data_IF_368407345955
#
_entry.id   IF_368407345955
#
_cell.length_a   1.000
_cell.length_b   1.000
_cell.length_c   1.000
_cell.angle_alpha   90.00
_cell.angle_beta   90.00
_cell.angle_gamma   90.00
#
_symmetry.space_group_name_H-M   'P 1'
#
loop_
_entity.id
_entity.type
_entity.pdbx_description
1 polymer ?
#
# COMPACT_ATOMS: atom_id res chain seq x y z
N UNK A 1 -50.70 63.07 -44.02
CA UNK A 1 -51.95 62.00 -44.78
C UNK A 1 -51.77 60.97 -44.28
N UNK A 2 -51.66 60.68 -43.24
CA UNK A 2 -53.31 59.84 -43.16
C UNK A 2 -52.85 58.11 -44.08
N UNK A 3 -53.35 57.14 -43.44
CA UNK A 3 -54.68 56.26 -42.86
C UNK A 3 -54.10 55.28 -41.89
N UNK A 4 -54.75 55.14 -40.72
CA UNK A 4 -54.20 54.30 -39.73
C UNK A 4 -55.24 52.78 -40.28
N UNK A 5 -55.25 51.51 -39.96
CA UNK A 5 -56.12 50.71 -39.77
C UNK A 5 -55.46 49.59 -38.77
N UNK A 6 -55.79 49.35 -37.61
CA UNK A 6 -57.38 48.36 -37.16
C UNK A 6 -56.86 47.57 -37.36
N UNK A 7 -57.41 46.60 -36.73
CA UNK A 7 -58.20 46.19 -35.02
C UNK A 7 -58.57 44.42 -34.85
N UNK A 8 -57.78 43.97 -33.61
CA UNK A 8 -58.39 43.05 -33.39
C UNK A 8 -58.45 41.27 -33.86
N UNK A 9 -57.62 40.71 -32.96
CA UNK A 9 -58.10 39.18 -32.79
C UNK A 9 -57.51 39.00 -31.62
N UNK A 10 -58.54 38.71 -29.90
CA UNK A 10 -57.40 38.18 -29.20
C UNK A 10 -57.98 36.69 -29.48
N UNK A 11 -56.93 35.80 -29.07
CA UNK A 11 -57.23 34.09 -28.23
C UNK A 11 -56.19 33.89 -27.73
N UNK A 12 -56.10 33.22 -26.89
CA UNK A 12 -55.36 32.58 -26.02
C UNK A 12 -54.13 31.62 -25.93
N UNK A 13 -53.70 31.09 -25.27
CA UNK A 13 -52.89 29.92 -24.89
C UNK A 13 -51.73 30.21 -25.97
N UNK A 14 -50.76 29.92 -25.68
CA UNK A 14 -50.11 29.10 -24.06
C UNK A 14 -48.48 29.39 -23.64
N UNK A 15 -48.64 29.42 -22.81
CA UNK A 15 -46.77 29.38 -22.13
C UNK A 15 -46.12 28.33 -22.72
N UNK A 16 -45.74 27.88 -23.10
CA UNK A 16 -44.12 27.13 -23.57
C UNK A 16 -43.48 27.01 -22.12
N UNK A 17 -43.84 26.75 -21.48
CA UNK A 17 -43.02 26.33 -20.08
C UNK A 17 -42.42 25.58 -20.59
N UNK A 18 -40.93 25.81 -20.15
CA UNK A 18 -39.67 25.35 -20.23
C UNK A 18 -39.88 23.29 -20.30
N UNK A 19 -39.84 22.84 -20.71
CA UNK A 19 -38.82 21.43 -20.51
C UNK A 19 -37.70 22.29 -20.95
N UNK A 20 -37.35 22.12 -19.48
CA UNK A 20 -36.17 21.73 -18.90
C UNK A 20 -36.35 19.85 -19.38
N UNK A 21 -35.52 20.03 -20.26
CA UNK A 21 -35.24 17.89 -20.94
C UNK A 21 -34.33 17.97 -19.29
N UNK A 22 -34.87 17.72 -18.44
CA UNK A 22 -34.68 16.81 -17.17
C UNK A 22 -33.40 15.75 -17.80
N UNK A 23 -32.47 16.02 -17.95
CA UNK A 23 -31.12 14.81 -17.60
C UNK A 23 -31.39 13.88 -16.95
N UNK A 24 -32.02 12.83 -16.75
CA UNK A 24 -32.43 12.01 -15.92
C UNK A 24 -31.09 11.01 -15.92
N UNK A 25 -29.96 11.72 -15.74
CA UNK A 25 -28.48 11.34 -15.66
C UNK A 25 -28.51 10.65 -14.16
N UNK A 26 -29.30 9.29 -14.15
CA UNK A 26 -29.07 8.75 -12.84
C UNK A 26 -27.21 8.16 -13.00
N UNK A 27 -26.79 9.07 -11.96
CA UNK A 27 -25.29 8.73 -12.32
C UNK A 27 -24.90 6.97 -11.86
N UNK A 28 -25.10 6.53 -12.77
CA UNK A 28 -24.50 4.92 -12.67
C UNK A 28 -23.34 4.59 -12.07
N UNK A 29 -23.64 3.82 -10.93
CA UNK A 29 -22.55 3.89 -9.78
C UNK A 29 -21.57 2.68 -10.03
N UNK A 30 -20.64 2.40 -9.66
CA UNK A 30 -20.04 1.25 -9.45
C UNK A 30 -19.06 0.90 -8.03
N UNK A 31 -19.25 -0.52 -7.79
CA UNK A 31 -18.60 -0.80 -6.57
C UNK A 31 -17.19 -1.36 -6.89
N UNK A 32 -16.10 -0.79 -5.80
CA UNK A 32 -14.33 -0.99 -5.99
C UNK A 32 -14.39 -2.45 -4.83
N UNK A 33 -14.14 -3.47 -5.95
CA UNK A 33 -13.78 -5.10 -5.16
C UNK A 33 -12.15 -5.78 -5.48
N UNK A 34 -12.35 -6.74 -5.29
CA UNK A 34 -10.84 -7.45 -5.68
C UNK A 34 -10.87 -8.60 -4.73
N UNK A 35 -9.59 -9.35 -4.87
CA UNK A 35 -9.14 -10.23 -4.23
C UNK A 35 -7.81 -10.27 -3.20
N UNK A 36 -7.59 -10.52 -2.20
CA UNK A 36 -6.25 -10.99 -0.94
C UNK A 36 -6.06 -12.38 -1.48
N UNK A 37 -4.40 -12.22 -1.57
CA UNK A 37 -4.34 -13.64 -1.56
C UNK A 37 -2.38 -13.75 -0.79
N UNK A 38 -2.32 -14.54 -0.59
CA UNK A 38 -0.78 -14.37 0.40
C UNK A 38 -0.46 -13.75 1.90
N UNK A 39 -1.69 -13.52 2.24
CA UNK A 39 -2.33 -12.92 3.46
C UNK A 39 -1.73 -14.68 4.93
N UNK A 40 -1.21 -14.16 5.66
CA UNK A 40 -0.51 -15.91 6.42
C UNK A 40 -2.00 -15.17 7.73
N UNK A 41 -2.52 -16.88 7.68
CA UNK A 41 -3.63 -17.29 9.01
C UNK A 41 -3.38 -16.51 10.15
N UNK A 42 -4.22 -15.45 10.64
CA UNK A 42 -3.90 -15.20 12.27
C UNK A 42 -3.57 -13.90 11.97
N UNK A 43 -3.24 -13.27 11.19
CA UNK A 43 -2.89 -11.31 10.63
C UNK A 43 -3.88 -11.28 10.28
N UNK A 44 -4.21 -9.47 9.66
CA UNK A 44 -4.05 -8.55 9.04
C UNK A 44 -4.16 -7.46 8.27
N UNK A 45 -4.80 -7.06 6.86
CA UNK A 45 -4.43 -6.03 6.34
C UNK A 45 -5.50 -4.92 6.20
N UNK A 46 -5.48 -4.02 6.35
CA UNK A 46 -6.15 -2.49 6.17
C UNK A 46 -5.99 -2.10 4.81
N UNK A 47 -7.20 -2.20 3.84
CA UNK A 47 -6.89 -0.87 2.95
C UNK A 47 -8.13 0.19 3.02
N UNK A 48 -7.29 1.14 2.47
CA UNK A 48 -8.21 2.35 2.14
C UNK A 48 -8.93 2.56 0.79
N UNK A 49 -10.02 3.06 0.59
CA UNK A 49 -9.98 3.46 -0.79
C UNK A 49 -10.02 5.03 -0.67
N UNK A 50 -10.48 5.81 -2.40
CA UNK A 50 -10.51 7.08 -2.53
C UNK A 50 -11.50 7.70 -1.90
N UNK A 51 -12.78 7.67 -1.46
CA UNK A 51 -13.48 7.75 -0.49
C UNK A 51 -13.64 8.02 0.79
N UNK A 52 -12.43 6.91 1.61
CA UNK A 52 -12.00 6.86 3.05
C UNK A 52 -12.64 6.16 3.70
N UNK A 53 -13.11 4.82 2.93
CA UNK A 53 -13.60 3.57 3.67
C UNK A 53 -12.54 3.00 3.78
N UNK A 54 -12.58 2.11 4.78
CA UNK A 54 -11.47 1.23 5.50
C UNK A 54 -11.61 -0.07 5.55
N UNK A 55 -11.20 -1.10 4.94
CA UNK A 55 -11.69 -2.25 4.90
C UNK A 55 -10.08 -2.85 6.07
N UNK A 56 -10.97 -3.40 6.44
CA UNK A 56 -9.61 -4.65 7.49
C UNK A 56 -10.21 -6.22 6.97
N UNK A 57 -9.22 -7.02 6.84
CA UNK A 57 -9.73 -8.07 5.77
C UNK A 57 -8.66 -9.29 7.06
N UNK A 58 -8.84 -10.53 7.08
CA UNK A 58 -8.30 -11.46 8.00
C UNK A 58 -7.45 -12.81 7.73
N UNK A 59 -8.10 -13.29 6.08
CA UNK A 59 -7.96 -14.09 5.87
C UNK A 59 -7.79 -13.76 3.85
N UNK A 60 -7.68 -14.71 2.84
CA UNK A 60 -7.46 -15.09 1.69
C UNK A 60 -8.95 -14.70 0.97
N UNK A 61 -9.52 -13.97 0.72
CA UNK A 61 -10.60 -13.58 -0.05
C UNK A 61 -11.05 -13.06 -0.69
N UNK A 62 -11.79 -12.48 -1.04
CA UNK A 62 -12.56 -11.25 -1.88
C UNK A 62 -13.33 -10.84 -1.40
N UNK A 63 -13.00 -9.18 -1.71
CA UNK A 63 -13.06 -8.07 -0.94
C UNK A 63 -14.00 -6.77 -1.73
N UNK A 64 -14.68 -6.51 -1.17
CA UNK A 64 -15.83 -4.71 -2.05
C UNK A 64 -16.09 -3.72 -1.16
N UNK A 65 -15.68 -2.79 -1.69
CA UNK A 65 -15.70 -1.51 -0.78
C UNK A 65 -16.93 -1.38 -0.72
N UNK A 66 -17.83 -0.81 0.56
CA UNK A 66 -19.02 -0.57 0.43
C UNK A 66 -19.86 0.79 -0.13
N UNK A 67 -18.73 1.99 -0.09
CA UNK A 67 -18.82 3.36 -0.65
C UNK A 67 -18.99 2.78 -2.74
N UNK A 68 -20.21 3.12 -3.42
CA UNK A 68 -20.36 3.30 -4.75
C UNK A 68 -19.46 4.30 -5.36
N UNK A 69 -18.63 4.52 -6.40
CA UNK A 69 -18.29 5.58 -6.56
C UNK A 69 -18.71 5.76 -8.35
N UNK A 70 -19.33 7.16 -8.59
CA UNK A 70 -19.87 7.48 -10.20
C UNK A 70 -18.60 7.10 -11.32
N UNK A 71 -19.92 6.82 -12.44
CA UNK A 71 -19.19 6.83 -13.68
C UNK A 71 -18.60 7.78 -14.36
N UNK A 72 -17.30 7.78 -14.74
CA UNK A 72 -16.08 8.67 -14.79
C UNK A 72 -15.21 9.27 -13.77
N UNK A 73 -15.74 9.06 -12.80
CA UNK A 73 -14.92 9.25 -11.14
C UNK A 73 -13.52 8.17 -10.68
N UNK A 74 -12.43 8.71 -10.76
CA UNK A 74 -11.50 8.42 -10.46
C UNK A 74 -11.68 7.53 -9.50
N UNK A 75 -10.79 6.20 -9.07
CA UNK A 75 -10.83 5.40 -7.93
C UNK A 75 -9.10 5.22 -7.78
N UNK A 76 -9.08 5.03 -6.02
CA UNK A 76 -7.57 4.94 -5.61
C UNK A 76 -8.11 3.69 -4.45
N UNK A 77 -7.10 2.50 -4.97
CA UNK A 77 -7.37 1.22 -3.49
C UNK A 77 -5.54 1.24 -3.25
N UNK A 78 -5.30 1.74 -1.32
CA UNK A 78 -3.83 2.10 -1.12
C UNK A 78 -4.09 0.89 -0.05
N UNK A 79 -3.33 0.11 0.71
CA UNK A 79 -2.57 -0.27 1.84
C UNK A 79 -2.67 0.42 2.71
N UNK A 80 -3.62 0.66 4.07
CA UNK A 80 -3.34 1.88 4.98
C UNK A 80 -2.39 0.84 6.14
N UNK A 81 -2.35 0.09 6.73
CA UNK A 81 -2.06 -0.92 7.45
C UNK A 81 -1.43 -2.01 6.96
N UNK A 82 -0.20 -2.40 6.87
CA UNK A 82 0.77 -3.61 6.31
C UNK A 82 -0.10 -4.82 8.25
N UNK A 83 -0.25 -6.12 7.58
CA UNK A 83 0.49 -7.07 8.53
C UNK A 83 1.52 -7.26 9.41
N UNK A 84 1.28 -7.93 10.67
CA UNK A 84 2.90 -7.89 10.87
C UNK A 84 3.66 -9.37 10.62
N UNK A 85 5.07 -8.91 10.12
CA UNK A 85 5.54 -9.77 8.86
C UNK A 85 5.56 -10.00 7.54
N UNK A 86 4.05 -9.29 7.38
CA UNK A 86 4.14 -9.34 6.08
C UNK A 86 4.27 -7.83 4.89
N UNK A 87 4.66 -7.96 3.44
CA UNK A 87 4.06 -6.78 2.77
C UNK A 87 2.90 -7.00 1.93
N UNK A 88 2.16 -6.11 2.02
CA UNK A 88 1.11 -6.50 1.01
C UNK A 88 0.99 -5.24 -0.18
N UNK A 89 1.10 -5.25 -1.35
CA UNK A 89 1.21 -4.78 -2.50
C UNK A 89 -0.40 -4.49 -3.30
N UNK A 90 -0.69 -3.51 -3.86
CA UNK A 90 -1.80 -3.23 -4.39
C UNK A 90 -1.30 -3.36 -5.89
N UNK A 91 -2.43 -4.53 -6.68
CA UNK A 91 -2.14 -4.46 -8.15
C UNK A 91 -3.66 -3.57 -8.58
N UNK A 92 -3.69 -3.10 -9.78
CA UNK A 92 -4.72 -2.61 -10.45
C UNK A 92 -5.49 -1.67 -9.71
N UNK A 93 -4.71 -0.75 -8.52
CA UNK A 93 -5.47 -0.09 -7.02
C UNK A 93 -5.65 1.36 -7.61
N UNK A 94 -5.81 1.97 -8.92
CA UNK A 94 -5.87 2.74 -9.51
C UNK A 94 -7.06 2.89 -10.65
N UNK A 95 -8.20 3.37 -11.05
CA UNK A 95 -8.57 3.36 -12.75
C UNK A 95 -9.54 4.62 -12.50
N UNK A 96 -10.54 4.58 -13.61
CA UNK A 96 -11.76 5.39 -14.10
C UNK A 96 -12.77 4.24 -14.31
N UNK A 97 -14.10 4.57 -13.28
CA UNK A 97 -15.10 3.96 -13.79
C UNK A 97 -15.57 4.28 -15.15
N UNK A 98 -15.55 3.11 -15.89
CA UNK A 98 -16.13 3.15 -17.44
C UNK A 98 -17.95 4.48 -17.42
N UNK A 99 -17.80 4.88 -18.40
CA UNK A 99 -19.39 5.61 -18.41
C UNK A 99 -20.56 4.65 -17.91
N UNK A 100 -20.49 3.37 -18.06
CA UNK A 100 -21.65 2.33 -17.99
C UNK A 100 -21.60 1.80 -16.53
N UNK A 101 -20.81 2.34 -15.79
CA UNK A 101 -21.15 2.23 -13.93
C UNK A 101 -20.85 0.76 -13.79
N UNK A 102 -19.88 -0.08 -15.03
CA UNK A 102 -19.17 -1.23 -14.23
C UNK A 102 -18.65 -1.39 -13.08
N UNK A 103 -18.67 -2.74 -12.56
CA UNK A 103 -18.24 -2.99 -11.12
C UNK A 103 -16.55 -3.34 -11.09
N UNK A 104 -15.87 -2.54 -10.65
CA UNK A 104 -14.56 -2.83 -10.44
C UNK A 104 -13.89 -4.12 -9.40
N UNK A 105 -13.26 -5.25 -10.24
CA UNK A 105 -13.32 -6.64 -9.62
C UNK A 105 -12.25 -6.86 -9.86
N UNK A 106 -11.06 -6.03 -10.07
CA UNK A 106 -9.69 -6.89 -10.33
C UNK A 106 -8.41 -6.11 -9.67
N UNK A 107 -8.85 -5.37 -8.89
CA UNK A 107 -8.01 -5.25 -7.75
C UNK A 107 -6.84 -6.50 -6.81
N UNK A 108 -6.06 -6.57 -7.02
CA UNK A 108 -4.97 -7.70 -6.50
C UNK A 108 -4.62 -6.95 -5.21
N UNK A 109 -4.77 -8.01 -4.02
CA UNK A 109 -3.90 -7.29 -3.14
C UNK A 109 -3.04 -8.36 -2.62
N UNK A 110 -1.73 -8.52 -3.22
CA UNK A 110 -0.36 -9.51 -2.87
C UNK A 110 0.09 -9.31 -1.46
N UNK A 111 0.04 -9.94 -0.73
CA UNK A 111 0.77 -10.48 0.20
C UNK A 111 1.70 -10.79 0.49
N UNK A 112 2.80 -11.30 1.00
CA UNK A 112 4.40 -11.73 0.66
C UNK A 112 4.86 -11.47 2.07
N UNK A 113 5.74 -12.86 2.92
CA UNK A 113 5.88 -13.16 4.17
C UNK A 113 7.52 -12.06 3.97
N UNK A 114 7.85 -11.17 5.27
CA UNK A 114 9.28 -10.61 5.02
C UNK A 114 9.69 -10.64 6.45
N UNK A 115 10.68 -10.68 6.14
CA UNK A 115 11.80 -10.41 7.68
C UNK A 115 12.91 -9.64 7.83
N UNK A 116 13.22 -9.38 8.51
CA UNK A 116 14.58 -8.68 8.80
C UNK A 116 15.62 -9.31 9.40
N UNK A 117 17.22 -9.15 9.29
CA UNK A 117 18.06 -9.74 9.32
C UNK A 117 18.68 -8.73 10.60
N UNK A 118 18.90 -9.29 11.67
CA UNK A 118 19.77 -8.69 12.94
C UNK A 118 20.60 -10.05 13.41
N UNK A 119 21.24 -9.10 14.72
CA UNK A 119 21.93 -9.69 15.63
C UNK A 119 22.22 -9.65 16.69
N UNK A 120 23.34 -10.43 17.50
CA UNK A 120 24.10 -9.37 18.52
C UNK A 120 25.30 -9.20 18.51
N UNK A 121 25.45 -7.87 18.84
CA UNK A 121 27.04 -7.19 19.11
C UNK A 121 27.63 -7.74 19.94
N UNK A 122 28.95 -8.18 20.27
CA UNK A 122 29.47 -8.21 21.67
C UNK A 122 30.88 -8.29 21.26
N UNK A 123 31.96 -7.11 22.48
CA UNK A 123 33.02 -7.02 22.64
C UNK A 123 33.31 -5.92 21.98
N UNK A 124 32.46 -4.65 21.54
CA UNK A 124 32.66 -3.74 21.20
C UNK A 124 33.03 -2.86 22.44
N UNK A 125 34.64 -2.36 22.63
CA UNK A 125 34.59 -1.37 23.40
C UNK A 125 34.08 -0.21 23.00
N UNK A 126 33.97 0.77 24.73
CA UNK A 126 33.49 1.92 24.95
C UNK A 126 34.09 2.89 23.66
N UNK A 127 33.36 3.93 23.29
CA UNK A 127 33.58 4.87 22.26
C UNK A 127 34.24 4.42 21.13
N UNK A 128 33.86 3.00 20.40
CA UNK A 128 33.91 2.59 19.39
C UNK A 128 33.21 2.06 19.03
N UNK A 129 33.31 2.56 17.25
CA UNK A 129 31.77 1.75 16.49
C UNK A 129 32.55 0.80 15.23
N UNK A 130 31.50 0.13 14.78
CA UNK A 130 31.82 -1.22 13.97
C UNK A 130 30.72 -0.56 12.37
N UNK A 131 31.29 -1.09 11.57
CA UNK A 131 29.84 -0.82 10.69
C UNK A 131 30.19 -2.00 10.00
N UNK A 132 28.66 -2.66 9.84
CA UNK A 132 28.01 -3.80 9.35
C UNK A 132 27.45 -3.86 7.63
N UNK A 133 27.68 -4.01 6.89
CA UNK A 133 26.42 -4.54 5.35
C UNK A 133 26.21 -5.50 4.85
N UNK A 134 24.55 -5.36 4.57
CA UNK A 134 23.86 -6.39 4.31
C UNK A 134 22.88 -5.88 2.95
N UNK A 135 22.97 -6.34 2.00
CA UNK A 135 21.69 -6.46 0.73
C UNK A 135 21.66 -4.80 0.08
N UNK A 136 23.12 -4.05 0.50
CA UNK A 136 23.26 -2.83 0.05
C UNK A 136 22.97 -1.71 1.26
N UNK A 137 22.25 -2.37 2.08
CA UNK A 137 21.91 -1.60 3.20
C UNK A 137 23.69 -1.54 4.55
N UNK A 138 24.01 -0.13 4.91
CA UNK A 138 24.72 -0.39 5.87
C UNK A 138 24.44 0.46 7.17
N UNK A 139 25.00 -0.46 8.32
CA UNK A 139 24.00 0.19 9.62
C UNK A 139 25.72 -0.12 11.09
N UNK A 140 25.63 1.02 11.01
CA UNK A 140 26.99 1.56 12.32
C UNK A 140 26.00 1.03 13.57
N UNK A 141 27.16 0.62 14.50
CA UNK A 141 26.81 -0.14 15.71
C UNK A 141 28.15 0.85 16.73
N UNK A 142 27.76 1.15 17.69
CA UNK A 142 28.83 1.62 18.88
C UNK A 142 28.14 1.29 20.17
N UNK A 143 27.58 0.16 20.54
CA UNK A 143 26.97 -0.47 21.70
C UNK A 143 26.62 -1.97 21.33
N UNK A 144 27.34 -2.59 22.42
CA UNK A 144 27.06 -4.07 22.45
C UNK A 144 25.23 -4.59 22.63
N UNK A 145 24.78 -5.67 22.37
CA UNK A 145 23.32 -5.39 22.17
C UNK A 145 22.88 -6.29 21.03
N UNK A 146 21.68 -6.16 21.06
CA UNK A 146 20.90 -6.94 19.31
C UNK A 146 20.35 -5.83 19.02
N UNK A 147 20.77 -5.98 17.76
CA UNK A 147 20.75 -5.08 16.39
C UNK A 147 19.75 -5.59 15.63
N UNK A 148 19.15 -4.89 14.51
CA UNK A 148 18.18 -5.25 13.05
C UNK A 148 19.05 -4.07 11.98
N UNK A 149 19.33 -4.62 10.81
CA UNK A 149 19.45 -3.98 10.08
C UNK A 149 18.23 -3.58 9.26
N UNK A 150 17.85 -2.11 8.79
CA UNK A 150 16.38 -1.26 8.53
C UNK A 150 16.40 -1.77 7.04
N UNK A 151 15.01 -1.75 6.83
CA UNK A 151 14.14 -2.58 5.94
C UNK A 151 13.72 -4.02 6.49
N UNK A 152 12.94 -4.65 5.27
CA UNK A 152 12.58 -6.15 5.38
C UNK A 152 12.72 -6.22 4.14
N UNK A 153 13.12 -8.07 4.26
CA UNK A 153 13.65 -8.82 3.16
C UNK A 153 12.82 -9.89 2.61
N UNK A 154 12.35 -10.12 1.90
CA UNK A 154 11.21 -10.86 1.29
C UNK A 154 11.71 -12.85 1.27
N UNK A 155 10.74 -13.17 1.92
CA UNK A 155 10.80 -14.65 2.29
C UNK A 155 11.76 -15.59 1.05
N UNK A 156 13.01 -16.20 1.02
CA UNK A 156 13.46 -16.72 0.22
C UNK A 156 15.21 -15.63 -0.49
N UNK A 157 14.72 -14.05 0.18
CA UNK A 157 16.30 -13.28 -0.23
C UNK A 157 17.11 -14.23 0.56
N UNK A 158 18.36 -14.23 0.14
CA UNK A 158 19.78 -14.78 0.45
C UNK A 158 20.19 -13.62 1.35
N UNK A 159 20.98 -13.67 2.32
CA UNK A 159 21.63 -12.62 3.21
C UNK A 159 23.67 -12.73 3.06
N UNK A 160 24.18 -11.81 3.35
CA UNK A 160 25.28 -11.43 3.58
C UNK A 160 25.84 -10.38 4.33
N UNK A 161 26.08 -10.90 5.64
CA UNK A 161 26.54 -9.72 6.11
C UNK A 161 28.35 -9.67 6.60
N UNK A 162 28.84 -8.11 6.26
CA UNK A 162 30.17 -8.26 6.16
C UNK A 162 30.40 -6.71 7.31
N UNK A 163 31.39 -6.83 7.88
CA UNK A 163 32.22 -5.84 8.35
C UNK A 163 32.93 -5.20 7.34
N UNK A 164 32.52 -4.14 7.42
CA UNK A 164 32.93 -2.68 6.36
C UNK A 164 33.64 -1.63 6.60
N UNK A 165 33.61 -1.43 7.94
CA UNK A 165 34.03 -0.87 8.73
C UNK A 165 34.79 -1.28 10.06
N UNK A 166 35.96 -1.90 10.25
CA UNK A 166 36.35 -2.03 11.65
C UNK A 166 36.59 -0.74 12.76
N UNK A 167 36.36 -1.24 14.06
CA UNK A 167 36.61 -0.12 15.03
C UNK A 167 38.04 0.13 15.59
N UNK A 168 38.33 1.07 15.89
CA UNK A 168 39.85 1.44 16.19
C UNK A 168 40.68 0.35 16.94
N UNK A 169 41.74 -0.28 16.68
CA UNK A 169 42.46 -0.94 17.60
C UNK A 169 41.67 -1.90 18.10
N UNK A 170 40.24 -2.79 17.38
CA UNK A 170 40.01 -3.70 17.50
C UNK A 170 39.54 -4.56 15.84
N UNK A 171 39.09 -6.26 16.20
CA UNK A 171 38.72 -6.55 15.27
C UNK A 171 37.67 -7.54 15.74
N UNK A 172 36.66 -6.97 14.44
CA UNK A 172 35.24 -7.53 15.03
C UNK A 172 34.62 -8.83 13.51
N UNK A 173 34.51 -9.91 13.87
CA UNK A 173 34.12 -11.10 12.72
C UNK A 173 32.60 -11.20 13.46
N UNK A 174 32.42 -11.82 12.06
CA UNK A 174 30.71 -11.84 12.11
C UNK A 174 30.91 -13.90 12.27
N UNK A 175 29.72 -14.50 12.90
CA UNK A 175 29.31 -15.93 13.25
C UNK A 175 28.07 -16.43 12.18
N UNK A 176 28.26 -17.08 11.16
CA UNK A 176 27.00 -17.36 10.56
C UNK A 176 26.51 -16.24 9.59
N UNK A 177 27.41 -15.48 8.94
CA UNK A 177 27.39 -14.17 8.24
C UNK A 177 26.37 -14.04 6.74
N UNK A 178 25.88 -16.06 6.69
CA UNK A 178 25.10 -15.72 5.27
C UNK A 178 23.88 -16.90 5.59
N UNK A 179 22.78 -16.81 5.03
CA UNK A 179 21.78 -17.20 4.90
C UNK A 179 21.13 -16.94 4.25
N UNK A 180 19.43 -17.70 4.06
CA UNK A 180 17.97 -17.21 3.70
C UNK A 180 17.09 -16.78 4.79
N UNK A 181 16.61 -15.47 3.83
CA UNK A 181 15.21 -15.22 5.03
C UNK A 181 14.32 -16.34 4.66
N UNK A 182 13.92 -16.89 6.09
CA UNK A 182 12.63 -17.63 6.26
C UNK A 182 11.29 -16.60 6.43
N UNK A 183 10.25 -16.75 6.14
CA UNK A 183 8.97 -16.60 5.82
C UNK A 183 8.45 -16.34 7.91
N UNK A 184 8.37 -15.51 8.23
CA UNK A 184 7.82 -14.85 9.71
C UNK A 184 9.01 -15.19 10.95
N UNK A 185 10.65 -15.12 10.78
CA UNK A 185 11.55 -15.17 11.45
C UNK A 185 12.45 -13.82 10.88
N UNK A 186 13.22 -13.74 12.02
CA UNK A 186 14.35 -12.91 11.89
C UNK A 186 15.58 -13.94 11.84
N UNK A 187 16.66 -13.52 11.07
CA UNK A 187 17.63 -14.12 10.96
C UNK A 187 18.32 -13.59 11.49
N UNK A 188 19.25 -14.11 12.46
CA UNK A 188 20.45 -13.80 13.32
C UNK A 188 21.63 -14.18 12.90
N UNK A 189 22.43 -13.44 12.96
CA UNK A 189 24.03 -13.31 13.01
C UNK A 189 24.53 -13.01 14.08
N UNK A 190 25.91 -13.36 14.65
CA UNK A 190 26.84 -13.27 15.69
C UNK A 190 27.98 -11.78 15.63
N UNK A 191 27.73 -11.08 16.03
CA UNK A 191 29.29 -10.32 15.87
C UNK A 191 29.90 -10.21 17.27
N UNK A 192 31.47 -10.65 17.43
CA UNK A 192 32.21 -10.62 18.49
C UNK A 192 33.98 -9.74 17.89
N UNK A 193 33.93 -8.54 18.35
CA UNK A 193 35.06 -8.13 18.27
C UNK A 193 35.97 -8.18 19.24
N UNK A 194 36.92 -8.37 19.35
CA UNK A 194 38.48 -8.80 20.33
C UNK A 194 39.72 -7.54 19.93
#
# INVERSE_FOLDING_TARGET
MLIAANLRRLLACACVAGLLTACGGGTTKATIGGTVSGLTSGTSVSLRNSDGDTLTISANQSFTFPTEVAAGDTYTVTVLTQPVGQTCTVGNGTGTIDSTGSDVSNVTIACTATSSVGGTLSGLASGNSVWLATNGSTLALAANGAFAFPGLLSAGTAYSVTVVQQPAQQTCSVTNPSGTVVSGSMASVTVTCQ
#
